data_IF_897962906532
#
_entry.id   IF_897962906532
#
_cell.length_a   1.000
_cell.length_b   1.000
_cell.length_c   1.000
_cell.angle_alpha   90.00
_cell.angle_beta   90.00
_cell.angle_gamma   90.00
#
_symmetry.space_group_name_H-M   'P 1'
#
loop_
_entity.id
_entity.type
_entity.pdbx_description
1 polymer ?
#
# COMPACT_ATOMS: atom_id res chain seq x y z
N UNK A 1 -38.67 -33.92 30.53
CA UNK A 1 -37.62 -34.64 29.51
C UNK A 1 -37.94 -33.58 29.00
N UNK A 2 -37.15 -32.64 28.40
CA UNK A 2 -37.03 -31.85 27.40
C UNK A 2 -35.39 -31.30 27.36
N UNK A 3 -35.10 -32.17 25.78
CA UNK A 3 -33.81 -31.30 25.18
C UNK A 3 -34.16 -30.91 24.17
N UNK A 4 -33.98 -29.51 23.94
CA UNK A 4 -34.27 -28.73 23.19
C UNK A 4 -32.99 -29.30 21.84
N UNK A 5 -33.83 -28.78 20.51
CA UNK A 5 -32.93 -29.42 19.52
C UNK A 5 -31.94 -28.26 19.42
N UNK A 6 -31.10 -28.90 19.24
CA UNK A 6 -29.54 -28.25 18.65
C UNK A 6 -29.90 -27.72 17.38
N UNK A 7 -30.98 -26.03 17.23
CA UNK A 7 -30.87 -25.63 16.16
C UNK A 7 -29.99 -25.54 14.61
N UNK A 8 -30.59 -26.30 13.82
CA UNK A 8 -29.37 -26.31 12.56
C UNK A 8 -28.51 -25.18 12.42
N UNK A 9 -28.49 -24.07 12.47
CA UNK A 9 -28.27 -22.98 12.91
C UNK A 9 -27.27 -23.10 13.14
N UNK A 10 -26.78 -23.65 14.14
CA UNK A 10 -25.04 -23.85 15.24
C UNK A 10 -24.53 -24.74 14.04
N UNK A 11 -24.74 -25.53 13.56
CA UNK A 11 -24.12 -26.71 12.90
C UNK A 11 -23.92 -26.09 11.31
N UNK A 12 -24.26 -25.13 10.58
CA UNK A 12 -24.38 -24.22 9.86
C UNK A 12 -22.87 -23.50 9.78
N UNK A 13 -23.27 -22.87 10.81
CA UNK A 13 -21.77 -21.79 11.73
C UNK A 13 -20.74 -22.56 12.04
N UNK A 14 -20.42 -23.69 12.21
CA UNK A 14 -19.26 -24.64 12.52
C UNK A 14 -18.82 -24.84 11.13
N UNK A 15 -19.78 -25.19 10.85
CA UNK A 15 -19.72 -25.81 9.11
C UNK A 15 -18.97 -24.54 8.36
N UNK A 16 -19.14 -23.66 8.43
CA UNK A 16 -18.78 -22.36 7.34
C UNK A 16 -17.56 -22.11 8.68
N UNK A 17 -17.38 -22.23 9.53
CA UNK A 17 -15.61 -21.79 10.69
C UNK A 17 -15.16 -23.06 9.98
N UNK A 18 -15.28 -24.15 9.82
CA UNK A 18 -14.10 -25.47 9.30
C UNK A 18 -14.02 -25.39 8.39
N UNK A 19 -14.49 -24.89 6.82
CA UNK A 19 -14.78 -24.42 5.62
C UNK A 19 -13.51 -23.62 5.54
N UNK A 20 -13.52 -22.37 6.29
CA UNK A 20 -12.74 -20.97 6.56
C UNK A 20 -11.40 -21.67 6.76
N UNK A 21 -11.57 -22.20 7.63
CA UNK A 21 -9.77 -22.51 8.33
C UNK A 21 -9.27 -23.31 7.45
N UNK A 22 -9.87 -24.64 6.67
CA UNK A 22 -9.67 -25.31 5.32
C UNK A 22 -9.24 -24.85 4.40
N UNK A 23 -9.18 -23.84 3.78
CA UNK A 23 -9.17 -22.77 2.74
C UNK A 23 -8.26 -21.93 3.39
N UNK A 24 -7.72 -21.53 4.81
CA UNK A 24 -6.67 -20.69 5.18
C UNK A 24 -5.67 -21.37 5.17
N UNK A 25 -5.84 -23.03 5.31
CA UNK A 25 -4.54 -23.90 5.67
C UNK A 25 -4.43 -24.49 4.08
N UNK A 26 -5.18 -23.93 3.19
CA UNK A 26 -4.65 -24.12 1.56
C UNK A 26 -4.03 -23.51 0.92
N UNK A 27 -4.17 -22.19 2.00
CA UNK A 27 -3.55 -21.14 0.73
C UNK A 27 -2.35 -21.24 1.74
N UNK A 28 -2.41 -21.47 2.84
CA UNK A 28 -0.71 -21.55 3.23
C UNK A 28 -0.01 -22.76 2.96
N UNK A 29 -0.68 -23.88 2.58
CA UNK A 29 0.40 -24.94 2.53
C UNK A 29 0.91 -25.05 1.09
N UNK A 30 0.21 -24.23 -0.21
CA UNK A 30 0.29 -24.05 -1.64
C UNK A 30 0.31 -22.20 -1.65
N UNK A 31 1.28 -21.18 -1.21
CA UNK A 31 0.82 -20.03 -1.56
C UNK A 31 0.93 -20.11 -2.98
N UNK A 32 -0.17 -19.75 -3.63
CA UNK A 32 -0.20 -19.26 -4.89
C UNK A 32 1.01 -18.19 -5.64
N UNK A 33 1.96 -18.78 -5.89
CA UNK A 33 3.25 -17.80 -6.82
C UNK A 33 2.43 -17.73 -7.93
N UNK A 34 2.20 -16.38 -8.20
CA UNK A 34 1.69 -15.53 -9.76
C UNK A 34 2.93 -15.90 -10.33
N UNK A 35 2.50 -16.97 -11.43
CA UNK A 35 2.89 -16.87 -12.70
C UNK A 35 3.35 -15.34 -13.73
N UNK A 36 4.65 -15.48 -13.65
CA UNK A 36 5.09 -14.56 -13.93
C UNK A 36 4.46 -13.86 -15.38
N UNK A 37 3.88 -12.61 -15.80
CA UNK A 37 2.69 -12.42 -16.77
C UNK A 37 3.83 -11.10 -17.41
N UNK A 38 5.12 -11.36 -17.57
CA UNK A 38 6.15 -10.56 -18.59
C UNK A 38 6.79 -11.43 -19.32
N UNK A 39 6.99 -11.38 -20.14
CA UNK A 39 8.27 -11.52 -21.04
C UNK A 39 9.56 -10.90 -20.46
N UNK A 40 10.87 -11.91 -20.51
CA UNK A 40 12.21 -11.06 -20.39
C UNK A 40 12.17 -9.28 -21.51
N UNK A 41 11.75 -9.78 -22.76
CA UNK A 41 12.02 -8.45 -23.40
C UNK A 41 10.82 -7.65 -22.97
N UNK A 42 9.63 -7.23 -22.34
CA UNK A 42 8.80 -6.91 -21.89
C UNK A 42 9.35 -6.03 -20.49
N UNK A 43 9.74 -6.94 -19.36
CA UNK A 43 10.77 -6.45 -18.56
C UNK A 43 11.47 -5.82 -18.64
N UNK A 44 12.87 -5.74 -19.48
CA UNK A 44 13.58 -5.05 -19.96
C UNK A 44 13.23 -3.90 -20.52
N UNK A 45 11.96 -3.43 -21.89
CA UNK A 45 11.64 -2.41 -22.04
C UNK A 45 11.22 -1.53 -20.95
N UNK A 46 10.25 -1.90 -19.52
CA UNK A 46 10.04 -1.56 -19.05
C UNK A 46 11.49 -0.99 -17.46
N UNK A 47 12.25 -1.64 -17.59
CA UNK A 47 13.60 -1.18 -16.97
C UNK A 47 14.23 0.27 -17.83
N UNK A 48 14.15 0.24 -19.09
CA UNK A 48 14.63 1.06 -19.83
C UNK A 48 14.18 2.15 -19.99
N UNK A 49 12.33 2.49 -20.04
CA UNK A 49 11.17 2.92 -19.51
C UNK A 49 11.17 3.87 -18.13
N UNK A 50 12.33 2.73 -17.31
CA UNK A 50 11.94 3.79 -15.40
C UNK A 50 13.46 4.24 -16.06
N UNK A 51 14.48 3.97 -16.74
CA UNK A 51 16.13 4.43 -16.78
C UNK A 51 16.06 5.81 -17.33
N UNK A 52 14.75 5.85 -18.56
CA UNK A 52 14.95 7.05 -19.18
C UNK A 52 14.31 8.65 -18.57
N UNK A 53 15.49 9.59 -18.58
CA UNK A 53 15.57 10.28 -17.84
C UNK A 53 14.63 11.62 -18.20
N UNK A 54 14.22 11.63 -19.55
CA UNK A 54 13.11 12.86 -20.27
C UNK A 54 11.64 12.21 -19.67
N UNK A 55 11.04 11.34 -19.01
CA UNK A 55 9.72 10.87 -18.73
C UNK A 55 9.62 11.10 -17.70
N UNK A 56 8.40 11.31 -16.99
CA UNK A 56 8.54 11.24 -15.03
C UNK A 56 7.35 10.39 -15.34
N UNK A 57 7.07 8.94 -14.49
CA UNK A 57 6.10 8.31 -14.09
C UNK A 57 5.81 7.99 -13.19
N UNK A 58 4.35 8.55 -12.87
CA UNK A 58 3.92 8.61 -11.36
C UNK A 58 3.09 7.50 -10.73
N UNK A 59 2.16 6.83 -10.28
CA UNK A 59 0.86 6.39 -10.09
C UNK A 59 0.09 7.65 -10.43
N UNK A 60 -1.29 7.17 -10.75
CA UNK A 60 -2.36 8.16 -10.47
C UNK A 60 -2.76 8.80 -9.44
N UNK A 61 -3.30 9.85 -9.03
CA UNK A 61 -4.04 10.10 -7.98
C UNK A 61 -5.42 8.99 -7.71
N UNK A 62 -6.07 8.73 -8.81
CA UNK A 62 -7.18 8.21 -8.78
C UNK A 62 -7.18 6.95 -9.73
N UNK A 63 -7.95 6.19 -9.75
CA UNK A 63 -8.49 4.93 -10.44
C UNK A 63 -7.13 3.92 -11.02
N UNK A 64 -6.14 3.99 -9.64
CA UNK A 64 -5.29 2.71 -9.94
C UNK A 64 -4.24 3.04 -11.44
N UNK A 65 -4.37 3.71 -12.39
CA UNK A 65 -4.01 4.12 -13.35
C UNK A 65 -2.30 4.80 -13.04
N UNK A 66 -2.00 5.04 -14.43
CA UNK A 66 -0.60 5.64 -14.46
C UNK A 66 -0.19 6.75 -15.01
N UNK A 67 0.35 7.61 -14.50
CA UNK A 67 0.71 8.98 -15.33
C UNK A 67 2.08 9.20 -15.73
N UNK A 68 2.23 9.85 -17.18
CA UNK A 68 3.38 9.61 -17.76
C UNK A 68 3.92 11.05 -18.18
N UNK A 69 4.72 11.41 -18.10
CA UNK A 69 4.45 13.84 -17.91
C UNK A 69 6.24 13.20 -19.12
N UNK A 70 6.45 14.64 -19.99
CA UNK A 70 7.91 15.02 -19.90
C UNK A 70 8.09 15.55 -18.89
N UNK A 71 9.77 15.32 -18.38
CA UNK A 71 10.30 15.53 -17.17
C UNK A 71 10.42 16.72 -16.88
N UNK A 72 10.41 17.87 -18.01
CA UNK A 72 10.78 18.86 -17.82
C UNK A 72 9.33 20.02 -17.79
N UNK A 73 8.25 19.30 -18.37
CA UNK A 73 6.76 20.32 -18.17
C UNK A 73 6.70 20.00 -16.33
N UNK A 74 6.86 18.69 -16.19
CA UNK A 74 6.48 18.02 -14.84
C UNK A 74 7.17 18.80 -13.75
N UNK A 75 8.49 19.04 -14.04
CA UNK A 75 9.10 20.07 -12.93
C UNK A 75 9.12 21.71 -13.32
N UNK A 76 8.80 22.29 -14.31
CA UNK A 76 7.94 23.29 -14.56
C UNK A 76 6.83 23.75 -13.63
N UNK A 77 5.83 22.70 -13.42
CA UNK A 77 4.73 22.76 -12.97
C UNK A 77 4.36 22.65 -11.33
N UNK A 78 5.47 22.21 -11.13
CA UNK A 78 5.74 21.76 -9.99
C UNK A 78 6.38 22.92 -9.57
N UNK A 79 6.75 23.76 -9.95
CA UNK A 79 7.56 24.82 -9.81
C UNK A 79 6.30 25.97 -9.25
N UNK A 80 5.88 26.13 -10.92
CA UNK A 80 4.62 26.93 -10.64
C UNK A 80 3.78 26.65 -9.77
N UNK A 81 3.36 25.59 -9.39
CA UNK A 81 2.36 25.28 -8.47
C UNK A 81 2.74 25.44 -6.64
N UNK A 82 4.21 25.38 -6.45
CA UNK A 82 4.87 25.44 -5.74
C UNK A 82 5.42 27.31 -5.00
N UNK A 83 5.45 27.62 -5.92
CA UNK A 83 5.84 29.25 -6.72
C UNK A 83 4.43 30.00 -5.35
N UNK A 84 3.50 30.06 -5.55
CA UNK A 84 2.71 30.35 -5.05
C UNK A 84 2.38 30.75 -3.77
N UNK A 85 2.52 31.76 -2.98
CA UNK A 85 3.08 31.89 -1.75
C UNK A 85 1.64 32.50 -0.66
N UNK A 86 1.06 32.04 -1.47
CA UNK A 86 -0.17 32.49 -1.23
C UNK A 86 -1.09 30.92 -0.32
N UNK A 87 -0.36 30.52 -0.84
CA UNK A 87 -0.52 28.72 -0.60
C UNK A 87 0.10 27.83 0.13
N UNK A 88 1.59 28.06 -0.09
CA UNK A 88 2.98 27.05 0.29
C UNK A 88 3.69 28.40 0.75
N UNK A 89 4.22 28.27 1.85
CA UNK A 89 5.35 28.47 2.53
C UNK A 89 6.42 27.41 2.44
N UNK A 90 7.63 28.06 2.58
CA UNK A 90 9.27 27.24 2.61
C UNK A 90 9.14 26.74 4.09
N UNK A 91 9.33 25.40 4.35
CA UNK A 91 9.55 24.99 5.43
C UNK A 91 11.16 25.32 6.02
N UNK A 92 11.59 25.54 7.28
CA UNK A 92 12.44 25.87 7.67
C UNK A 92 13.65 24.14 8.04
N UNK A 93 14.50 24.68 7.87
CA UNK A 93 15.06 23.10 7.77
C UNK A 93 14.97 22.79 9.13
N UNK A 94 15.48 23.49 10.11
CA UNK A 94 15.24 23.43 11.79
C UNK A 94 14.06 22.85 11.96
N UNK A 95 13.17 22.95 11.62
CA UNK A 95 11.77 23.03 11.81
C UNK A 95 11.09 21.12 11.39
N UNK A 96 11.79 21.08 10.41
CA UNK A 96 11.90 19.68 9.56
C UNK A 96 12.34 18.59 10.70
N UNK A 97 13.65 18.77 10.75
CA UNK A 97 14.23 18.32 11.66
C UNK A 97 13.96 18.08 12.97
N UNK A 98 12.88 18.97 13.55
CA UNK A 98 12.54 18.76 14.71
C UNK A 98 11.19 17.73 14.52
N UNK A 99 10.22 18.03 14.09
CA UNK A 99 9.62 17.04 13.50
C UNK A 99 9.31 15.67 13.18
N UNK A 100 10.54 15.22 12.34
CA UNK A 100 11.33 14.38 11.86
C UNK A 100 11.60 13.41 13.57
N UNK A 101 12.08 14.15 14.40
CA UNK A 101 12.68 13.58 15.80
C UNK A 101 11.19 13.57 16.61
N UNK A 102 10.40 14.32 16.73
CA UNK A 102 9.24 13.71 17.06
C UNK A 102 8.25 12.76 16.61
N UNK A 103 8.27 12.96 14.96
CA UNK A 103 7.79 11.66 14.66
C UNK A 103 8.22 10.47 14.98
N UNK A 104 9.60 10.04 15.16
CA UNK A 104 10.62 9.35 15.36
C UNK A 104 9.97 9.20 17.34
N UNK A 105 10.09 9.32 17.83
CA UNK A 105 9.78 9.38 19.34
C UNK A 105 8.57 8.85 19.41
N UNK A 106 7.22 9.40 18.68
CA UNK A 106 6.11 8.79 18.82
C UNK A 106 5.93 7.28 18.36
N UNK A 107 6.44 6.99 17.18
CA UNK A 107 6.57 5.78 16.67
C UNK A 107 7.68 4.59 17.51
N UNK A 108 8.39 5.30 17.84
CA UNK A 108 9.31 4.71 18.64
C UNK A 108 8.26 3.79 20.35
N UNK A 109 7.60 5.03 20.96
CA UNK A 109 6.93 4.47 22.14
C UNK A 109 4.99 3.67 21.80
N UNK A 110 4.83 3.69 20.34
CA UNK A 110 4.24 3.19 19.85
C UNK A 110 4.21 1.73 19.57
N UNK A 111 5.97 1.18 19.22
CA UNK A 111 6.33 -0.04 18.83
C UNK A 111 6.68 -0.44 20.35
N UNK A 112 6.91 0.38 21.49
CA UNK A 112 7.08 -0.31 22.61
C UNK A 112 6.08 -0.73 23.32
N UNK A 113 4.92 0.40 23.33
CA UNK A 113 3.67 -0.01 23.87
C UNK A 113 3.12 -1.14 23.19
N UNK A 114 3.45 -1.15 21.88
CA UNK A 114 2.61 -2.53 21.04
C UNK A 114 1.25 -1.98 20.37
N UNK A 115 1.18 -0.86 19.87
CA UNK A 115 -0.01 -0.06 19.24
C UNK A 115 0.71 0.36 17.88
N UNK A 116 1.88 -0.09 17.48
CA UNK A 116 2.42 -0.37 15.82
C UNK A 116 3.19 -1.19 16.06
N UNK A 117 2.46 -2.22 14.81
CA UNK A 117 3.78 -3.44 14.43
C UNK A 117 5.05 -3.22 13.37
N UNK A 118 6.20 -3.65 13.73
CA UNK A 118 7.19 -3.40 12.28
C UNK A 118 6.35 -4.21 11.19
N UNK A 119 6.15 -4.01 10.35
CA UNK A 119 5.85 -4.49 9.05
C UNK A 119 7.04 -4.94 8.55
N UNK A 120 7.61 -5.92 7.72
CA UNK A 120 9.10 -6.36 7.00
C UNK A 120 8.70 -5.82 5.66
N UNK A 121 7.60 -5.25 5.42
CA UNK A 121 7.36 -4.98 4.17
C UNK A 121 5.93 -4.01 3.95
N UNK A 122 5.91 -2.90 4.10
CA UNK A 122 5.00 -1.87 4.45
C UNK A 122 4.41 -1.58 3.44
N UNK A 123 3.60 -2.74 3.18
CA UNK A 123 2.50 -2.54 1.58
C UNK A 123 1.30 -1.44 1.99
N UNK A 124 1.41 -0.53 1.93
CA UNK A 124 0.06 0.09 1.88
C UNK A 124 -1.07 -0.92 1.60
N UNK A 125 -2.28 -1.02 2.58
CA UNK A 125 -2.87 -2.19 2.51
C UNK A 125 -3.59 -1.65 0.94
N UNK A 126 -4.10 -2.65 0.36
CA UNK A 126 -4.69 -2.55 -0.68
C UNK A 126 -6.32 -2.17 -0.65
N UNK A 127 -6.36 -1.82 0.49
CA UNK A 127 -7.98 -1.57 0.84
C UNK A 127 -8.53 -0.25 -0.17
N UNK A 128 -7.69 0.09 -0.47
CA UNK A 128 -8.19 1.78 -1.45
C UNK A 128 -7.95 0.98 -3.05
N UNK A 129 -8.73 -0.31 -3.16
CA UNK A 129 -8.74 -0.70 -4.45
C UNK A 129 -10.31 -1.10 -4.59
N UNK A 130 -11.13 -0.07 -4.68
CA UNK A 130 -12.41 -0.78 -4.81
C UNK A 130 -12.15 -1.80 -6.17
N UNK A 131 -13.55 -2.52 -5.85
CA UNK A 131 -13.80 -3.52 -6.74
C UNK A 131 -13.95 -3.61 -8.39
#
# INVERSE_FOLDING_TARGET
MFTPALTQVGKEVELFETLVEMDIQRILRDPFKPRDNLTSEQRNALRSLQEGVNITIKPADKGGGVVIFDTRDYEKRAEELLSVKEHYQQVPPTRLEILKKGIGKVIGKGLTAGWICEAENPISPAFYRLP
#
